data_IF_956715566511
#
_entry.id   IF_956715566511
#
_cell.length_a   1.000
_cell.length_b   1.000
_cell.length_c   1.000
_cell.angle_alpha   90.00
_cell.angle_beta   90.00
_cell.angle_gamma   90.00
#
_symmetry.space_group_name_H-M   'P 1'
#
loop_
_entity.id
_entity.type
_entity.pdbx_description
1 polymer ?
#
# COMPACT_ATOMS: atom_id res chain seq x y z
N UNK A 1 -29.88 4.90 6.00
CA UNK A 1 -29.44 4.67 7.29
C UNK A 1 -28.14 5.82 7.60
N UNK A 2 -28.71 6.63 8.90
CA UNK A 2 -27.30 7.20 9.08
C UNK A 2 -26.01 6.21 9.98
N UNK A 3 -24.73 6.62 9.44
CA UNK A 3 -23.75 5.94 9.23
C UNK A 3 -22.79 6.54 10.68
N UNK A 4 -22.34 6.30 11.95
CA UNK A 4 -21.33 7.02 12.65
C UNK A 4 -20.12 7.86 12.10
N UNK A 5 -19.69 6.30 11.43
CA UNK A 5 -18.32 6.97 10.87
C UNK A 5 -18.28 5.94 9.19
N UNK A 6 -17.75 6.92 8.34
CA UNK A 6 -17.10 6.59 6.64
C UNK A 6 -16.21 6.66 6.66
N UNK A 7 -15.74 6.35 6.10
CA UNK A 7 -14.16 5.62 5.46
C UNK A 7 -14.10 6.70 4.02
N UNK A 8 -13.00 7.13 3.78
CA UNK A 8 -12.77 7.58 2.66
C UNK A 8 -11.24 7.19 2.09
N UNK A 9 -11.12 6.35 1.15
CA UNK A 9 -10.04 5.73 1.00
C UNK A 9 -8.99 6.15 -0.33
N UNK A 10 -7.73 6.81 0.25
CA UNK A 10 -7.39 7.55 -1.40
C UNK A 10 -6.62 6.76 -1.69
N UNK A 11 -6.99 6.26 -3.01
CA UNK A 11 -6.45 5.27 -3.67
C UNK A 11 -5.86 5.38 -4.97
N UNK A 12 -5.92 6.74 -5.80
CA UNK A 12 -5.68 7.19 -6.97
C UNK A 12 -3.66 7.46 -7.00
N UNK A 13 -2.76 7.58 -6.31
CA UNK A 13 -1.50 7.38 -6.14
C UNK A 13 -0.68 6.84 -7.46
N UNK A 14 -0.18 7.28 -8.45
CA UNK A 14 0.62 7.11 -9.46
C UNK A 14 1.58 6.13 -8.91
N UNK A 15 2.33 6.08 -7.45
CA UNK A 15 3.49 5.44 -7.31
C UNK A 15 4.58 5.33 -8.03
N UNK A 16 4.90 6.52 -8.63
CA UNK A 16 6.31 6.80 -9.63
C UNK A 16 7.39 5.92 -9.19
N UNK A 17 7.58 6.11 -7.75
CA UNK A 17 8.96 5.96 -7.23
C UNK A 17 9.03 4.08 -7.22
N UNK A 18 7.43 3.44 -7.40
CA UNK A 18 7.91 1.89 -7.60
C UNK A 18 8.05 1.87 -9.35
N UNK A 19 8.44 2.41 -10.27
CA UNK A 19 8.80 2.37 -11.39
C UNK A 19 8.39 1.30 -12.30
N UNK A 20 8.87 0.07 -12.81
CA UNK A 20 8.75 -1.03 -13.64
C UNK A 20 7.00 -1.89 -12.53
N UNK A 21 7.18 -1.69 -11.45
CA UNK A 21 5.86 -2.20 -10.87
C UNK A 21 4.40 -1.74 -10.90
N UNK A 22 4.59 -0.28 -11.10
CA UNK A 22 3.34 0.23 -11.53
C UNK A 22 3.06 1.42 -12.92
N UNK A 23 3.54 0.62 -13.67
CA UNK A 23 3.80 1.22 -15.04
C UNK A 23 2.17 0.40 -15.56
N UNK A 24 1.31 -0.27 -15.30
CA UNK A 24 0.39 -0.50 -15.70
C UNK A 24 -0.47 -0.74 -14.10
N UNK A 25 -0.15 -0.46 -13.30
CA UNK A 25 -0.90 -0.58 -11.77
C UNK A 25 -1.11 0.69 -11.35
N UNK A 26 -2.21 1.18 -10.48
CA UNK A 26 -1.61 2.12 -9.16
C UNK A 26 -1.49 1.09 -7.90
N UNK A 27 -0.52 2.31 -7.36
CA UNK A 27 -0.13 1.34 -5.98
C UNK A 27 -0.73 0.83 -5.11
N UNK A 28 -1.84 1.01 -4.93
CA UNK A 28 -2.62 0.29 -4.30
C UNK A 28 -3.23 -1.40 -4.65
N UNK A 29 -2.74 -1.12 -6.28
CA UNK A 29 -3.26 -2.99 -6.92
C UNK A 29 -2.10 -3.75 -6.88
N UNK A 30 -0.68 -3.06 -6.03
CA UNK A 30 1.14 -3.47 -6.30
C UNK A 30 0.40 -4.69 -5.29
N UNK A 31 1.10 -6.11 -5.65
CA UNK A 31 0.90 -7.30 -4.59
C UNK A 31 1.95 -7.53 -3.48
N UNK A 32 1.44 -7.94 -2.77
CA UNK A 32 2.25 -7.55 -1.32
C UNK A 32 2.02 -9.29 -0.05
N UNK A 33 2.74 -9.84 0.39
CA UNK A 33 3.02 -11.00 1.55
C UNK A 33 2.16 -11.65 0.74
N UNK A 34 2.68 -12.54 -0.68
CA UNK A 34 2.30 -13.86 -1.38
C UNK A 34 1.11 -13.82 -2.12
N UNK A 35 0.07 -13.24 -1.05
CA UNK A 35 -1.58 -13.57 -1.64
C UNK A 35 -1.79 -12.43 -1.68
N UNK A 36 -1.75 -11.21 -1.12
CA UNK A 36 -2.29 -10.00 -0.60
C UNK A 36 -1.89 -8.39 -1.86
N UNK A 37 -2.73 -7.86 -1.83
CA UNK A 37 -2.53 -6.21 -2.71
C UNK A 37 -2.46 -5.64 -1.64
N UNK A 38 -1.93 -4.26 -1.74
CA UNK A 38 -1.50 -3.14 -0.62
C UNK A 38 -3.67 -2.46 -0.03
N UNK A 39 -4.02 -2.38 -0.95
CA UNK A 39 -5.34 -1.90 -0.54
C UNK A 39 -5.72 -3.30 -0.09
N UNK A 40 -5.60 -4.16 0.51
CA UNK A 40 -6.48 -5.14 1.28
C UNK A 40 -5.90 -4.75 2.82
N UNK A 41 -5.31 -4.34 3.01
CA UNK A 41 -5.29 -3.64 4.69
C UNK A 41 -5.75 -3.26 5.13
N UNK A 42 -5.93 -1.72 4.34
CA UNK A 42 -6.73 -0.71 4.88
C UNK A 42 -8.12 -0.83 4.88
N UNK A 43 -9.02 -2.04 4.02
CA UNK A 43 -10.15 -2.68 3.43
C UNK A 43 -10.40 -3.32 4.73
N UNK A 44 -9.57 -4.39 5.14
CA UNK A 44 -9.74 -5.22 6.34
C UNK A 44 -9.16 -4.67 7.44
N UNK A 45 -8.59 -3.51 7.64
CA UNK A 45 -8.36 -2.83 8.60
C UNK A 45 -10.02 -2.18 8.77
N UNK A 46 -10.55 -1.59 8.07
CA UNK A 46 -11.78 -0.99 8.09
C UNK A 46 -12.85 -2.08 8.70
N UNK A 47 -12.83 -3.14 8.29
CA UNK A 47 -13.97 -4.55 8.29
C UNK A 47 -14.25 -4.62 9.77
N UNK A 48 -12.65 -4.94 10.19
CA UNK A 48 -12.27 -5.36 11.32
C UNK A 48 -12.68 -4.52 12.60
N UNK A 49 -12.57 -3.10 12.21
CA UNK A 49 -13.15 -2.16 13.02
C UNK A 49 -14.33 -1.78 13.38
N UNK A 50 -15.28 -2.54 12.33
CA UNK A 50 -16.71 -2.04 12.02
C UNK A 50 -17.21 -1.23 11.43
N UNK A 51 -16.04 -0.83 10.09
CA UNK A 51 -16.34 0.00 9.45
C UNK A 51 -17.31 -0.53 8.38
N UNK A 52 -18.51 -0.33 8.22
CA UNK A 52 -19.20 -1.08 7.01
C UNK A 52 -18.99 -0.07 5.55
N UNK A 53 -18.74 0.88 5.11
CA UNK A 53 -19.47 1.98 4.42
C UNK A 53 -17.70 2.37 4.16
N UNK A 54 -17.27 2.47 2.96
CA UNK A 54 -16.23 2.91 1.91
C UNK A 54 -15.87 3.63 0.97
N UNK A 55 -15.49 4.43 0.31
CA UNK A 55 -15.66 5.51 -1.13
C UNK A 55 -14.39 4.94 -1.25
N UNK A 56 -13.71 4.47 -1.93
CA UNK A 56 -12.61 4.23 -2.59
C UNK A 56 -12.20 5.63 -3.99
N UNK A 57 -11.40 6.37 -3.71
CA UNK A 57 -11.32 7.22 -4.85
C UNK A 57 -9.93 6.71 -5.24
N UNK A 58 -10.53 6.64 -7.13
CA UNK A 58 -9.37 6.27 -8.05
C UNK A 58 -9.17 6.92 -8.90
N UNK A 59 -7.74 7.23 -9.19
CA UNK A 59 -7.44 8.17 -10.53
C UNK A 59 -6.65 7.35 -11.55
N UNK A 60 -5.43 7.00 -11.14
CA UNK A 60 -4.50 6.68 -12.19
C UNK A 60 -4.62 4.89 -12.05
N UNK A 61 -4.30 4.56 -13.29
CA UNK A 61 -4.27 3.42 -14.12
C UNK A 61 -6.16 2.26 -12.97
N UNK A 62 -6.65 3.17 -13.30
CA UNK A 62 -7.79 2.66 -12.27
C UNK A 62 -8.37 1.05 -13.05
N UNK A 63 -7.88 0.45 -13.83
CA UNK A 63 -8.90 -0.80 -14.26
C UNK A 63 -8.81 -1.84 -13.76
N UNK A 64 -7.47 -2.39 -13.39
CA UNK A 64 -6.67 -3.32 -12.43
C UNK A 64 -7.31 -3.06 -10.83
N UNK A 65 -7.27 -2.12 -10.07
CA UNK A 65 -7.61 -1.96 -9.02
C UNK A 65 -9.16 -2.09 -9.16
N UNK A 66 -10.24 -1.63 -9.85
CA UNK A 66 -11.55 -1.23 -9.78
C UNK A 66 -12.06 -2.77 -10.28
N UNK A 67 -11.61 -3.74 -11.15
CA UNK A 67 -11.65 -5.16 -11.39
C UNK A 67 -11.51 -5.78 -10.24
N UNK A 68 -10.14 -5.75 -9.38
CA UNK A 68 -10.08 -6.25 -7.80
C UNK A 68 -10.53 -6.24 -7.01
N UNK A 69 -11.35 -4.99 -6.76
CA UNK A 69 -12.16 -4.42 -5.56
C UNK A 69 -13.53 -5.22 -6.08
N UNK A 70 -13.62 -5.12 -7.25
CA UNK A 70 -15.52 -5.39 -7.59
C UNK A 70 -16.20 -5.06 -6.76
N UNK A 71 -17.11 -5.79 -6.15
CA UNK A 71 -18.19 -5.44 -5.02
C UNK A 71 -17.70 -5.28 -3.85
N UNK A 72 -16.79 -5.80 -3.46
CA UNK A 72 -16.05 -5.72 -2.31
C UNK A 72 -16.45 -6.78 -1.21
N UNK A 73 -17.17 -7.84 -1.54
CA UNK A 73 -17.23 -9.27 -1.38
C UNK A 73 -15.85 -10.18 -0.35
N UNK A 74 -15.01 -10.00 -1.35
CA UNK A 74 -13.87 -10.35 -0.31
C UNK A 74 -13.84 -10.20 1.32
N UNK A 75 -13.91 -8.72 1.47
CA UNK A 75 -14.21 -7.88 2.48
C UNK A 75 -15.86 -7.64 3.32
N UNK A 76 -16.10 -8.09 3.09
CA UNK A 76 -18.01 -8.76 3.13
C UNK A 76 -18.15 -7.12 3.26
N UNK A 77 -17.89 -6.33 2.29
CA UNK A 77 -18.41 -4.88 1.75
C UNK A 77 -19.32 -4.84 0.79
N UNK A 78 -19.69 -5.82 0.58
CA UNK A 78 -21.36 -5.96 -0.50
C UNK A 78 -22.61 -5.82 0.07
N UNK A 79 -22.64 -4.95 0.74
CA UNK A 79 -23.51 -4.47 1.31
C UNK A 79 -24.52 -3.68 1.19
N UNK A 80 -26.29 -4.27 1.23
CA UNK A 80 -27.37 -3.98 0.64
C UNK A 80 -27.30 -2.15 0.94
N UNK A 81 -26.56 -1.48 2.46
CA UNK A 81 -26.89 -0.07 3.12
C UNK A 81 -25.59 -0.25 3.71
N UNK A 82 -25.01 0.39 2.70
CA UNK A 82 -23.34 0.72 3.19
C UNK A 82 -22.42 0.67 2.02
N UNK A 83 -21.20 -0.93 2.19
CA UNK A 83 -20.72 -1.68 1.30
C UNK A 83 -19.50 -0.71 0.80
N UNK A 84 -18.37 -0.99 0.01
CA UNK A 84 -17.51 -0.46 -0.86
C UNK A 84 -18.10 0.15 -2.18
N UNK A 85 -18.11 1.53 -2.50
CA UNK A 85 -18.09 2.13 -3.88
C UNK A 85 -16.80 2.36 -4.50
N UNK A 86 -16.35 2.50 -5.52
CA UNK A 86 -15.63 3.36 -6.21
C UNK A 86 -15.92 4.16 -6.50
N UNK A 87 -15.18 5.38 -6.33
CA UNK A 87 -15.66 6.74 -6.46
C UNK A 87 -14.38 7.45 -7.62
N UNK A 88 -14.25 7.47 -9.21
CA UNK A 88 -13.65 8.47 -9.79
C UNK A 88 -14.01 9.38 -9.74
N UNK A 89 -13.30 10.34 -10.37
CA UNK A 89 -13.62 11.27 -10.88
C UNK A 89 -14.56 11.49 -12.24
N UNK A 90 -15.41 12.36 -12.31
CA UNK A 90 -16.75 12.27 -13.13
C UNK A 90 -16.93 13.75 -13.49
N UNK A 91 -17.22 13.59 -14.86
CA UNK A 91 -17.97 14.71 -16.06
C UNK A 91 -18.78 15.57 -14.98
N UNK A 92 -19.20 16.75 -14.69
CA UNK A 92 -19.94 17.45 -14.22
C UNK A 92 -20.73 18.70 -15.36
N UNK A 93 -21.78 18.74 -15.67
CA UNK A 93 -22.33 19.92 -16.43
C UNK A 93 -21.70 20.98 -16.74
N UNK A 94 -21.04 21.26 -15.78
CA UNK A 94 -20.05 22.77 -15.88
C UNK A 94 -18.46 22.44 -16.19
N UNK A 95 -17.90 21.03 -16.86
CA UNK A 95 -16.62 20.66 -17.08
C UNK A 95 -16.35 18.92 -16.38
N UNK A 96 -15.25 18.59 -16.59
CA UNK A 96 -14.45 17.24 -16.13
C UNK A 96 -13.31 17.58 -15.12
N UNK A 97 -13.38 17.52 -14.37
CA UNK A 97 -11.79 17.64 -13.28
C UNK A 97 -11.34 16.38 -12.86
N UNK A 98 -10.53 16.65 -13.17
CA UNK A 98 -9.17 15.29 -12.18
C UNK A 98 -9.74 15.64 -10.76
N UNK A 99 -8.90 14.86 -10.12
CA UNK A 99 -8.95 15.23 -8.66
C UNK A 99 -7.34 15.95 -8.79
N UNK A 100 -7.41 17.55 -7.92
CA UNK A 100 -6.40 17.93 -7.74
C UNK A 100 -5.14 17.52 -7.16
N UNK A 101 -5.85 17.14 -6.32
CA UNK A 101 -5.00 16.80 -5.05
C UNK A 101 -5.60 15.85 -4.28
N UNK A 102 -5.42 15.76 -2.84
CA UNK A 102 -5.72 14.66 -1.81
C UNK A 102 -7.09 15.28 -1.19
N UNK A 103 -7.36 16.58 -0.82
CA UNK A 103 -9.02 17.20 -0.29
C UNK A 103 -9.74 17.75 -1.23
N UNK A 104 -9.12 17.61 -2.62
CA UNK A 104 -9.79 17.64 -3.59
C UNK A 104 -10.69 16.38 -4.37
N UNK A 105 -10.27 15.31 -4.17
CA UNK A 105 -10.95 14.15 -4.26
C UNK A 105 -11.88 13.93 -3.19
N UNK A 106 -11.80 14.62 -2.25
CA UNK A 106 -12.82 14.43 -0.69
C UNK A 106 -14.03 15.26 -1.28
N UNK A 107 -13.71 16.69 -1.44
CA UNK A 107 -14.61 17.61 -2.11
C UNK A 107 -15.14 17.16 -3.14
N UNK A 108 -14.66 16.47 -3.98
CA UNK A 108 -15.87 16.62 -5.25
C UNK A 108 -16.65 15.00 -5.00
N UNK A 109 -16.56 14.33 -3.67
CA UNK A 109 -17.01 13.19 -3.21
C UNK A 109 -18.17 13.43 -2.19
N UNK A 110 -18.05 14.97 -1.85
CA UNK A 110 -19.02 15.47 -0.31
C UNK A 110 -20.60 15.05 -0.34
N UNK A 111 -21.28 14.37 -1.68
CA UNK A 111 -22.65 13.90 -1.73
C UNK A 111 -23.05 12.45 -1.73
N UNK A 112 -21.44 11.42 -1.64
CA UNK A 112 -21.39 10.28 -1.26
C UNK A 112 -21.80 10.47 0.58
N UNK A 113 -20.78 10.86 0.89
CA UNK A 113 -20.65 10.86 2.48
C UNK A 113 -21.76 11.61 3.26
N UNK A 114 -22.46 12.76 2.78
CA UNK A 114 -23.58 13.12 2.91
C UNK A 114 -25.20 12.20 2.62
N UNK A 115 -25.04 11.47 1.82
CA UNK A 115 -26.00 10.16 1.81
C UNK A 115 -26.21 9.41 3.24
N UNK A 116 -24.86 9.29 3.56
CA UNK A 116 -24.85 8.36 5.14
C UNK A 116 -25.05 8.95 6.18
N UNK A 117 -25.17 10.64 6.18
CA UNK A 117 -25.21 11.44 7.70
C UNK A 117 -24.27 10.86 8.56
N UNK A 118 -22.98 10.90 8.25
CA UNK A 118 -22.21 10.51 9.23
C UNK A 118 -21.36 11.68 10.59
N UNK A 119 -21.57 11.30 11.84
CA UNK A 119 -20.66 12.23 12.69
C UNK A 119 -19.71 12.54 12.18
N UNK A 120 -18.53 11.31 11.96
CA UNK A 120 -17.05 11.30 11.53
C UNK A 120 -16.49 10.42 10.26
N UNK A 121 -15.75 11.28 9.96
CA UNK A 121 -15.20 10.63 8.52
C UNK A 121 -13.32 10.60 8.72
N UNK A 122 -13.52 8.87 8.82
CA UNK A 122 -11.92 8.52 8.59
C UNK A 122 -11.70 8.80 6.97
N UNK A 123 -10.28 9.34 6.74
CA UNK A 123 -9.29 9.32 5.50
C UNK A 123 -8.35 8.44 5.83
N UNK A 124 -8.33 7.38 4.84
CA UNK A 124 -7.35 6.63 4.89
C UNK A 124 -6.59 6.52 3.13
N UNK A 125 -4.93 6.07 3.43
CA UNK A 125 -3.74 6.26 2.82
C UNK A 125 -3.78 4.52 2.09
N UNK A 126 -4.43 4.28 0.77
CA UNK A 126 -4.32 3.20 0.21
C UNK A 126 -2.95 2.51 -0.13
N UNK A 127 -2.23 3.21 0.39
CA UNK A 127 -0.49 2.67 -0.38
C UNK A 127 0.61 2.37 0.62
N UNK A 128 0.29 1.95 1.94
CA UNK A 128 1.01 1.41 3.04
C UNK A 128 0.35 0.24 3.86
N UNK A 129 1.20 -0.24 4.13
CA UNK A 129 0.79 -1.82 5.48
C UNK A 129 1.20 -1.25 6.38
N UNK A 130 -0.30 -1.81 7.19
CA UNK A 130 -0.26 -1.61 8.39
C UNK A 130 -1.51 -2.39 9.18
N UNK A 131 -1.58 -2.62 10.08
CA UNK A 131 -2.71 -3.58 10.90
C UNK A 131 -3.21 -2.55 12.32
N UNK A 132 -4.50 -1.78 11.74
CA UNK A 132 -4.58 -1.26 12.54
C UNK A 132 -6.39 -0.90 13.19
N UNK A 133 -6.72 -1.16 14.61
CA UNK A 133 -8.15 -0.71 14.68
C UNK A 133 -8.23 0.75 14.70
N UNK A 134 -9.32 0.96 13.99
CA UNK A 134 -9.86 2.07 13.48
C UNK A 134 -11.12 2.93 15.04
N UNK A 135 -11.24 1.68 15.27
CA UNK A 135 -12.77 1.78 16.68
C UNK A 135 -11.76 2.35 18.13
N UNK A 136 -10.47 2.20 18.04
CA UNK A 136 -9.54 2.59 19.01
C UNK A 136 -9.31 3.93 18.80
N UNK A 137 -9.12 4.29 17.46
CA UNK A 137 -8.77 5.48 17.22
C UNK A 137 -9.78 6.20 17.09
N UNK A 138 -11.12 6.27 16.32
CA UNK A 138 -12.69 6.41 17.04
C UNK A 138 -12.60 7.56 18.12
N UNK A 139 -12.51 5.80 19.11
CA UNK A 139 -12.54 6.30 20.34
C UNK A 139 -11.60 7.31 21.21
N UNK A 140 -10.41 7.31 20.81
CA UNK A 140 -9.54 8.35 21.43
C UNK A 140 -10.09 9.71 20.57
N UNK A 141 -10.45 10.08 19.71
CA UNK A 141 -11.06 11.36 19.20
C UNK A 141 -12.25 11.69 19.71
N UNK A 142 -13.34 10.66 20.18
CA UNK A 142 -14.24 11.08 21.29
C UNK A 142 -13.68 11.40 22.39
N UNK A 143 -12.96 11.13 23.07
CA UNK A 143 -12.39 11.30 24.19
C UNK A 143 -11.63 12.78 24.61
N UNK A 144 -10.78 12.82 23.33
CA UNK A 144 -10.13 14.40 23.10
C UNK A 144 -10.99 15.57 23.02
N UNK A 145 -12.15 15.26 22.48
CA UNK A 145 -12.74 16.09 22.20
C UNK A 145 -11.99 16.81 20.83
N UNK A 146 -11.87 15.61 19.99
CA UNK A 146 -10.94 16.61 19.21
C UNK A 146 -12.16 17.02 18.15
N UNK A 147 -11.51 17.68 17.03
CA UNK A 147 -12.16 18.12 15.54
C UNK A 147 -11.87 17.61 14.66
N UNK A 148 -10.04 17.03 14.58
CA UNK A 148 -9.53 16.25 13.59
C UNK A 148 -8.63 15.53 14.60
N UNK A 149 -8.03 14.14 14.20
CA UNK A 149 -6.94 13.52 14.64
C UNK A 149 -6.46 13.18 13.80
N UNK A 150 -4.86 12.56 13.93
CA UNK A 150 -4.32 12.17 13.07
C UNK A 150 -3.24 10.97 14.02
N UNK A 151 -3.41 9.82 13.06
CA UNK A 151 -2.76 8.71 13.91
C UNK A 151 -0.89 9.13 13.80
N UNK A 152 -0.19 9.06 13.88
CA UNK A 152 1.25 9.24 14.01
C UNK A 152 2.30 7.62 14.27
N UNK A 153 2.99 7.75 14.19
CA UNK A 153 4.43 6.63 14.52
C UNK A 153 5.88 7.50 14.61
N UNK A 154 6.35 7.07 15.22
CA UNK A 154 7.55 7.72 15.64
C UNK A 154 8.82 7.29 14.46
N UNK A 155 9.41 7.82 13.94
CA UNK A 155 10.21 7.17 12.67
C UNK A 155 11.93 7.60 13.49
N UNK A 156 12.90 7.30 12.71
CA UNK A 156 14.02 7.00 12.73
C UNK A 156 14.38 8.99 12.13
N UNK A 157 15.04 9.45 12.88
CA UNK A 157 15.48 10.40 12.85
C UNK A 157 15.84 10.80 11.23
N UNK A 158 16.57 9.99 10.51
CA UNK A 158 17.34 10.17 9.39
C UNK A 158 15.98 10.13 8.53
N UNK A 159 15.04 9.03 8.51
CA UNK A 159 13.62 9.33 8.09
C UNK A 159 12.47 10.22 8.28
N UNK A 160 13.09 11.51 9.44
CA UNK A 160 11.74 12.09 9.22
C UNK A 160 11.16 12.74 8.42
N UNK A 161 12.52 13.57 7.56
CA UNK A 161 12.21 14.50 6.23
C UNK A 161 11.46 13.70 5.52
N UNK A 162 11.21 12.48 5.37
CA UNK A 162 10.32 12.32 3.48
C UNK A 162 8.98 12.43 4.70
N UNK A 163 8.27 12.70 5.50
CA UNK A 163 6.73 12.89 6.36
C UNK A 163 6.91 13.80 6.57
N UNK A 164 5.46 14.27 6.56
CA UNK A 164 4.53 14.90 7.38
C UNK A 164 4.52 15.22 8.93
N UNK A 165 5.74 16.13 9.49
CA UNK A 165 5.41 15.89 10.56
C UNK A 165 4.79 16.88 11.74
N UNK A 166 4.48 16.07 12.87
CA UNK A 166 3.53 16.63 13.89
C UNK A 166 4.96 16.87 15.40
N UNK A 167 4.47 17.81 15.84
CA UNK A 167 4.63 18.53 16.92
C UNK A 167 3.71 18.45 17.92
N UNK A 168 3.19 17.45 19.09
CA UNK A 168 2.08 17.58 19.97
C UNK A 168 3.26 17.68 21.72
N UNK A 169 2.07 18.27 22.19
CA UNK A 169 2.40 18.70 23.61
C UNK A 169 2.24 17.14 24.50
N UNK A 170 2.19 17.69 25.67
CA UNK A 170 2.40 16.44 26.56
C UNK A 170 0.53 15.71 26.69
N UNK A 171 -0.03 15.94 26.29
CA UNK A 171 -1.76 16.16 26.20
C UNK A 171 -2.16 15.61 24.89
N UNK A 172 -0.77 15.59 24.01
CA UNK A 172 -1.05 15.02 22.85
C UNK A 172 -1.65 16.11 21.38
N UNK A 173 -1.78 17.30 21.95
CA UNK A 173 -2.58 18.14 21.07
C UNK A 173 -1.51 18.65 20.36
N UNK A 174 -1.86 18.72 19.15
CA UNK A 174 -1.19 18.89 17.62
C UNK A 174 -1.02 20.72 18.19
N UNK A 175 0.52 21.28 18.15
CA UNK A 175 1.09 22.37 18.29
C UNK A 175 1.62 22.93 17.14
N UNK A 176 2.08 22.46 16.59
CA UNK A 176 3.15 22.67 14.76
C UNK A 176 2.88 21.53 13.88
N UNK A 177 3.11 21.48 12.31
CA UNK A 177 2.91 20.68 11.18
C UNK A 177 3.94 21.03 10.86
N UNK A 178 5.01 20.20 10.04
CA UNK A 178 5.85 20.25 9.13
C UNK A 178 5.43 19.39 8.00
N UNK A 179 5.45 19.70 6.79
CA UNK A 179 5.05 19.02 5.73
C UNK A 179 6.62 18.95 4.97
N UNK A 180 6.85 17.20 5.32
CA UNK A 180 8.63 17.02 4.14
C UNK A 180 9.59 18.38 4.95
N UNK A 181 9.61 18.34 5.93
CA UNK A 181 10.64 19.44 6.60
C UNK A 181 12.37 19.08 6.23
N UNK A 182 13.20 20.04 5.41
CA UNK A 182 14.36 19.91 5.56
C UNK A 182 15.11 19.56 6.78
N UNK A 183 14.82 20.02 8.21
CA UNK A 183 15.36 20.39 8.92
C UNK A 183 13.93 20.00 10.42
N UNK A 184 13.67 19.01 10.22
CA UNK A 184 12.82 17.66 11.24
C UNK A 184 12.72 18.68 12.54
N UNK A 185 11.73 19.36 13.27
CA UNK A 185 11.44 19.52 14.66
C UNK A 185 11.32 18.45 15.45
N UNK A 186 10.41 17.67 14.94
CA UNK A 186 9.92 16.04 15.54
C UNK A 186 10.46 14.98 14.74
N UNK A 187 10.44 13.77 14.86
CA UNK A 187 10.33 12.44 14.35
C UNK A 187 8.90 11.59 14.03
N UNK A 188 7.70 12.38 14.53
CA UNK A 188 6.29 12.00 14.59
C UNK A 188 5.26 12.14 13.18
N UNK A 189 5.75 11.30 12.45
CA UNK A 189 5.56 11.12 11.45
C UNK A 189 4.08 10.82 11.30
N UNK A 190 3.41 11.69 10.30
CA UNK A 190 1.94 11.04 9.67
C UNK A 190 1.49 9.71 9.38
N UNK A 191 1.15 8.85 10.05
CA UNK A 191 0.51 8.17 9.20
C UNK A 191 -0.38 8.40 7.81
N UNK A 192 -0.90 9.78 7.37
CA UNK A 192 -1.94 9.75 6.67
C UNK A 192 -3.73 8.90 6.57
N UNK A 193 -3.39 8.93 7.79
CA UNK A 193 -4.52 8.63 8.58
C UNK A 193 -5.52 9.35 9.47
N UNK A 194 -6.66 10.26 9.04
CA UNK A 194 -7.36 11.39 9.69
C UNK A 194 -9.10 10.82 10.47
N UNK A 195 -8.74 11.24 11.33
CA UNK A 195 -10.36 11.52 11.85
C UNK A 195 -10.81 12.58 11.75
N UNK A 196 -11.73 13.29 11.15
CA UNK A 196 -12.54 14.76 11.07
C UNK A 196 -14.42 14.66 11.77
N UNK A 197 -14.76 15.83 12.73
CA UNK A 197 -15.71 15.82 12.40
C UNK A 197 -16.39 16.40 11.35
N UNK A 198 -17.50 15.67 10.75
CA UNK A 198 -17.73 15.73 9.61
C UNK A 198 -18.06 17.07 9.06
N UNK A 199 -18.54 17.84 9.48
CA UNK A 199 -19.36 19.44 9.90
C UNK A 199 -17.70 20.33 9.71
N UNK A 200 -16.82 20.13 10.10
CA UNK A 200 -16.21 20.87 10.14
C UNK A 200 -14.94 20.21 8.91
N UNK A 201 -14.63 18.93 8.33
CA UNK A 201 -14.12 18.33 7.36
C UNK A 201 -14.94 19.24 6.11
N UNK A 202 -15.87 19.08 5.92
CA UNK A 202 -16.85 19.90 4.73
C UNK A 202 -16.50 20.84 4.53
N UNK A 203 -16.60 21.81 5.86
CA UNK A 203 -16.24 23.41 5.68
C UNK A 203 -15.16 23.59 5.39
N UNK A 204 -13.78 23.17 5.16
CA UNK A 204 -12.57 23.34 4.94
C UNK A 204 -12.18 23.02 3.56
N UNK A 205 -12.84 21.86 3.55
CA UNK A 205 -13.06 21.39 1.62
C UNK A 205 -13.76 22.34 0.98
N UNK A 206 -14.81 22.99 1.25
CA UNK A 206 -15.52 24.05 0.56
C UNK A 206 -14.71 25.17 0.60
N UNK A 207 -13.92 25.71 1.50
CA UNK A 207 -13.20 26.78 1.24
C UNK A 207 -12.02 27.01 0.84
N UNK A 208 -11.30 25.64 0.98
CA UNK A 208 -10.17 25.40 0.04
C UNK A 208 -10.59 25.33 -1.82
N UNK A 209 -11.60 24.40 -2.12
CA UNK A 209 -11.77 24.66 -3.16
C UNK A 209 -12.08 26.22 -3.94
N UNK A 210 -12.61 27.12 -2.93
CA UNK A 210 -12.95 28.03 -3.54
C UNK A 210 -11.58 29.08 -3.48
N UNK A 211 -10.70 28.59 -3.14
CA UNK A 211 -9.73 29.73 -3.15
C UNK A 211 -8.65 29.29 -4.47
N UNK A 212 -8.28 29.78 -5.19
CA UNK A 212 -7.71 29.42 -6.65
C UNK A 212 -5.86 29.27 -6.14
N UNK A 213 -5.21 29.74 -5.05
CA UNK A 213 -3.80 29.29 -4.96
C UNK A 213 -3.71 28.28 -4.13
N UNK A 214 -4.97 27.54 -3.55
CA UNK A 214 -4.96 26.25 -2.87
C UNK A 214 -4.34 25.09 -3.82
N UNK A 215 -3.47 24.06 -2.99
CA UNK A 215 -3.26 23.21 -3.81
C UNK A 215 -4.00 21.72 -3.83
N UNK A 216 -5.03 22.08 -2.82
CA UNK A 216 -6.03 21.19 -2.86
C UNK A 216 -5.44 19.90 -2.15
N UNK A 217 -4.66 20.10 -0.60
CA UNK A 217 -4.16 18.78 -0.41
C UNK A 217 -4.11 19.19 1.36
N UNK A 218 -4.28 17.74 1.75
CA UNK A 218 -4.34 17.95 3.50
C UNK A 218 -3.07 18.60 3.98
N UNK A 219 -2.03 17.80 3.83
CA UNK A 219 -0.92 18.93 4.04
C UNK A 219 -0.01 19.81 3.94
N UNK A 220 -0.41 20.20 2.83
CA UNK A 220 -0.51 21.78 2.51
C UNK A 220 -1.54 22.98 2.38
N UNK A 221 -2.71 22.61 2.97
CA UNK A 221 -3.53 23.53 2.63
C UNK A 221 -4.73 22.84 4.10
N UNK A 222 -5.49 21.63 4.10
CA UNK A 222 -6.37 21.75 5.22
C UNK A 222 -5.60 21.92 6.41
N UNK A 223 -4.51 20.89 6.88
CA UNK A 223 -4.08 20.43 8.58
C UNK A 223 -3.36 22.15 8.60
N UNK A 224 -2.82 22.95 7.63
CA UNK A 224 -2.42 24.02 8.32
C UNK A 224 -3.28 25.18 8.35
N UNK A 225 -4.22 25.22 7.57
CA UNK A 225 -5.56 25.96 7.87
C UNK A 225 -6.42 25.50 9.16
N UNK A 226 -6.80 24.52 9.78
CA UNK A 226 -7.46 23.95 10.95
C UNK A 226 -6.23 24.42 12.05
N UNK A 227 -4.98 24.44 11.79
CA UNK A 227 -3.98 24.89 13.18
C UNK A 227 -3.79 26.48 12.82
N UNK A 228 -3.99 26.83 12.17
CA UNK A 228 -4.42 28.59 11.97
C UNK A 228 -5.35 29.07 13.07
N UNK A 229 -6.37 28.48 12.78
CA UNK A 229 -7.63 28.77 12.95
C UNK A 229 -8.09 28.40 14.76
N UNK A 230 -6.91 27.52 14.97
CA UNK A 230 -6.75 27.09 16.53
C UNK A 230 -7.65 26.07 16.77
N UNK A 231 -8.34 24.99 15.58
CA UNK A 231 -9.11 23.55 15.91
C UNK A 231 -8.47 22.90 17.08
N UNK A 232 -8.98 21.90 17.64
CA UNK A 232 -9.04 20.98 18.45
C UNK A 232 -8.56 19.56 17.43
N UNK A 233 -7.16 19.43 17.68
CA UNK A 233 -6.04 18.64 17.07
C UNK A 233 -5.24 17.81 17.88
N UNK A 234 -5.53 16.19 17.56
CA UNK A 234 -5.01 15.51 18.37
C UNK A 234 -3.99 14.23 17.40
N UNK A 235 -2.55 14.02 18.17
CA UNK A 235 -1.89 13.26 17.55
C UNK A 235 -2.36 11.76 17.93
N UNK A 236 -3.19 10.90 17.41
CA UNK A 236 -2.96 9.37 18.50
C UNK A 236 -1.46 8.44 17.52
N UNK A 237 -1.42 8.11 18.65
CA UNK A 237 -0.09 7.15 18.74
C UNK A 237 -0.14 6.01 18.52
N UNK A 238 0.13 5.21 17.06
CA UNK A 238 -0.16 4.11 16.99
C UNK A 238 0.97 3.32 17.53
N UNK A 239 1.01 2.31 17.82
CA UNK A 239 1.48 1.04 18.40
C UNK A 239 1.13 0.07 17.65
N UNK A 240 2.05 -0.20 16.76
CA UNK A 240 2.09 -1.21 15.55
C UNK A 240 2.93 -1.24 14.59
N UNK A 241 2.92 -2.43 13.60
CA UNK A 241 3.86 -2.21 12.39
C UNK A 241 2.94 -1.18 11.30
N UNK A 242 3.89 -0.54 10.93
CA UNK A 242 3.44 0.64 9.80
C UNK A 242 4.39 0.70 8.92
N UNK A 243 4.34 0.77 7.61
CA UNK A 243 5.58 0.83 6.44
C UNK A 243 4.96 1.21 5.18
N UNK A 244 5.76 2.49 4.89
CA UNK A 244 5.13 2.99 3.41
C UNK A 244 5.91 2.00 2.93
N UNK A 245 5.48 1.28 1.68
CA UNK A 245 5.99 0.78 0.97
C UNK A 245 5.74 1.19 -0.43
N UNK A 246 6.51 2.70 -0.71
CA UNK A 246 6.28 3.59 -2.17
C UNK A 246 8.09 3.34 -2.85
N UNK A 247 9.00 2.71 -2.18
CA UNK A 247 9.92 2.38 -3.04
C UNK A 247 10.33 1.00 -3.44
N UNK A 248 10.94 0.39 -4.04
CA UNK A 248 11.69 -0.78 -4.44
C UNK A 248 12.27 -1.33 -3.08
N UNK A 249 13.06 -0.67 -2.51
CA UNK A 249 13.87 -1.39 -1.62
C UNK A 249 12.78 -1.54 -0.29
N UNK A 250 11.99 -0.50 -0.05
CA UNK A 250 11.21 -0.71 0.89
C UNK A 250 9.96 -1.68 0.65
N UNK A 251 9.18 -2.02 -0.15
CA UNK A 251 8.46 -2.76 -0.72
C UNK A 251 9.43 -3.97 -0.74
N UNK A 252 10.23 -4.13 -1.14
CA UNK A 252 10.68 -5.70 -0.54
C UNK A 252 11.62 -6.33 0.53
N UNK A 253 11.74 -4.96 1.17
CA UNK A 253 11.92 -5.43 2.82
C UNK A 253 10.69 -5.79 3.58
N UNK A 254 9.79 -4.92 3.38
CA UNK A 254 8.51 -4.96 3.91
C UNK A 254 7.69 -6.60 3.70
N UNK A 255 8.36 -7.20 2.13
CA UNK A 255 7.78 -8.71 1.99
C UNK A 255 9.13 -9.55 2.71
N UNK A 256 10.00 -9.15 2.31
CA UNK A 256 10.85 -10.15 3.54
C UNK A 256 10.61 -10.05 4.90
N UNK A 257 10.31 -8.98 5.61
CA UNK A 257 9.72 -8.90 6.69
C UNK A 257 8.37 -10.21 7.18
N UNK A 258 7.70 -9.87 6.72
CA UNK A 258 6.58 -11.26 6.53
C UNK A 258 7.32 -12.51 6.48
N UNK A 259 8.36 -12.76 6.44
CA UNK A 259 8.94 -14.50 6.34
C UNK A 259 9.56 -14.19 7.87
N UNK A 260 9.52 -13.36 8.75
CA UNK A 260 9.88 -12.91 10.32
C UNK A 260 8.99 -12.79 11.32
N UNK A 261 7.57 -13.05 11.41
CA UNK A 261 6.68 -12.24 11.98
C UNK A 261 7.23 -12.43 13.42
N UNK A 262 8.12 -13.37 14.07
CA UNK A 262 8.56 -12.87 15.51
C UNK A 262 9.45 -11.79 15.62
N UNK A 263 10.10 -11.08 15.00
CA UNK A 263 10.88 -9.85 15.19
C UNK A 263 10.31 -8.99 14.62
N UNK A 264 9.25 -9.01 13.63
CA UNK A 264 9.26 -8.08 12.51
C UNK A 264 7.81 -7.05 12.65
N UNK A 265 7.09 -7.45 13.83
CA UNK A 265 6.01 -7.41 14.20
C UNK A 265 5.05 -7.41 13.26
N UNK A 266 5.08 -7.82 11.98
CA UNK A 266 3.99 -8.43 10.86
C UNK A 266 4.02 -9.67 10.71
N UNK A 267 2.33 -9.92 11.57
CA UNK A 267 2.14 -11.33 11.23
C UNK A 267 0.94 -11.74 10.50
N UNK A 268 0.80 -11.96 9.10
CA UNK A 268 0.24 -12.18 8.83
C UNK A 268 -1.13 -13.43 8.61
N UNK A 269 -0.62 -14.22 9.74
CA UNK A 269 -0.94 -15.78 10.12
C UNK A 269 -2.07 -15.26 11.36
N UNK A 270 -1.78 -14.32 11.57
CA UNK A 270 -2.78 -13.71 13.11
C UNK A 270 -4.45 -14.05 12.93
N UNK A 271 -4.99 -14.82 13.07
CA UNK A 271 -6.77 -15.19 13.14
C UNK A 271 -7.48 -14.19 13.82
N UNK A 272 -7.11 -13.40 14.93
CA UNK A 272 -7.58 -12.36 15.97
C UNK A 272 -7.79 -10.98 14.51
N UNK A 273 -6.76 -10.77 13.65
CA UNK A 273 -6.82 -9.62 12.76
C UNK A 273 -6.83 -9.93 11.44
N UNK A 274 -7.88 -10.87 11.13
CA UNK A 274 -7.07 -11.36 9.69
C UNK A 274 -7.18 -10.10 8.65
N UNK A 275 -6.01 -9.97 7.43
CA UNK A 275 -6.14 -9.38 6.48
C UNK A 275 -7.19 -10.31 5.47
N UNK A 276 -8.13 -9.81 5.05
CA UNK A 276 -9.11 -10.51 3.64
C UNK A 276 -8.28 -9.89 2.41
N UNK A 277 -8.57 -11.25 1.53
CA UNK A 277 -8.11 -10.77 0.00
C UNK A 277 -9.18 -11.51 -0.89
N UNK A 278 -8.76 -10.97 -2.10
CA UNK A 278 -9.66 -12.01 -3.12
C UNK A 278 -9.26 -13.39 -3.48
N UNK A 279 -9.47 -14.46 -3.47
CA UNK A 279 -9.22 -15.59 -3.65
C UNK A 279 -8.87 -15.95 -5.07
N UNK A 280 -7.60 -16.41 -5.00
CA UNK A 280 -6.83 -16.56 -6.59
C UNK A 280 -7.80 -17.86 -7.20
N UNK A 281 -8.59 -18.68 -6.70
CA UNK A 281 -8.81 -19.73 -7.57
C UNK A 281 -8.33 -20.69 -7.82
N UNK A 282 -7.08 -20.90 -7.49
CA UNK A 282 -5.99 -21.97 -8.01
C UNK A 282 -6.68 -22.86 -6.71
N UNK A 283 -5.45 -24.09 -7.25
CA UNK A 283 -5.42 -25.23 -6.87
C UNK A 283 -4.32 -24.95 -5.71
N UNK A 284 -4.17 -26.26 -4.83
CA UNK A 284 -3.22 -26.27 -3.85
C UNK A 284 -1.71 -26.31 -4.44
N UNK A 285 -0.40 -25.80 -3.94
CA UNK A 285 0.77 -25.80 -4.14
C UNK A 285 1.36 -27.10 -4.61
N UNK A 286 2.05 -27.76 -5.59
CA UNK A 286 2.68 -28.53 -5.60
C UNK A 286 4.53 -28.74 -5.55
N UNK A 287 5.12 -29.68 -4.64
CA UNK A 287 6.14 -29.43 -3.98
C UNK A 287 7.03 -30.81 -4.89
N UNK A 288 8.05 -30.65 -5.74
CA UNK A 288 8.81 -32.15 -6.41
C UNK A 288 9.42 -32.74 -5.17
N UNK A 289 9.88 -33.82 -6.03
CA UNK A 289 10.72 -34.91 -4.88
C UNK A 289 11.92 -34.08 -4.51
N UNK A 290 12.44 -32.84 -5.42
CA UNK A 290 13.89 -32.54 -5.03
C UNK A 290 14.15 -31.35 -5.13
N UNK A 291 12.89 -30.91 -4.56
CA UNK A 291 12.48 -29.63 -4.41
C UNK A 291 13.43 -29.36 -2.92
N UNK A 292 13.89 -27.84 -3.18
CA UNK A 292 14.91 -27.66 -0.86
C UNK A 292 14.17 -26.30 -1.00
N UNK A 293 13.28 -26.44 -0.22
CA UNK A 293 12.49 -25.22 0.56
C UNK A 293 12.86 -24.52 2.63
N UNK A 294 13.23 -23.47 2.12
CA UNK A 294 14.05 -22.97 3.26
C UNK A 294 13.55 -21.51 3.58
N UNK A 295 12.73 -21.29 5.00
CA UNK A 295 12.20 -19.99 5.31
C UNK A 295 11.10 -19.24 4.28
N UNK A 296 9.79 -19.91 3.55
CA UNK A 296 9.73 -19.58 2.30
C UNK A 296 8.35 -19.26 2.63
N UNK A 297 7.74 -18.33 1.96
CA UNK A 297 5.92 -18.28 1.98
C UNK A 297 5.61 -18.08 0.77
N UNK A 298 4.83 -19.87 0.26
CA UNK A 298 4.46 -20.13 -0.85
C UNK A 298 2.82 -20.27 -0.92
N UNK A 299 2.18 -19.55 -2.14
CA UNK A 299 1.01 -19.49 -2.26
C UNK A 299 0.53 -20.48 -3.21
N UNK A 300 -1.12 -20.56 -3.43
CA UNK A 300 -1.74 -21.51 -4.03
C UNK A 300 -1.35 -21.56 -5.43
N UNK A 301 -1.66 -22.95 -6.19
CA UNK A 301 -1.22 -22.97 -7.79
C UNK A 301 -0.05 -23.08 -7.83
N UNK A 302 1.37 -22.67 -6.74
CA UNK A 302 2.81 -22.86 -7.06
C UNK A 302 3.31 -24.29 -7.49
N UNK A 303 4.23 -24.90 -8.54
CA UNK A 303 4.59 -25.72 -8.56
C UNK A 303 6.14 -26.05 -8.85
N UNK A 304 6.39 -25.89 -7.76
CA UNK A 304 8.04 -25.74 -7.51
C UNK A 304 8.68 -27.62 -7.32
N UNK A 305 9.92 -27.46 -8.54
CA UNK A 305 11.06 -28.51 -8.54
C UNK A 305 12.52 -27.61 -8.35
N UNK A 306 12.68 -26.53 -8.13
CA UNK A 306 14.50 -26.07 -7.80
C UNK A 306 14.21 -25.60 -6.17
N UNK A 307 15.27 -24.77 -6.42
CA UNK A 307 15.36 -24.22 -4.71
C UNK A 307 14.67 -22.92 -4.57
N UNK A 308 14.11 -22.85 -3.38
CA UNK A 308 13.57 -21.71 -3.09
C UNK A 308 14.21 -21.92 -1.63
N UNK A 309 14.87 -20.06 -1.28
CA UNK A 309 15.02 -19.54 -0.34
C UNK A 309 14.89 -18.19 0.57
N UNK A 310 14.75 -17.78 1.71
CA UNK A 310 14.20 -16.95 1.92
C UNK A 310 13.11 -15.90 1.06
N UNK A 311 12.24 -16.39 0.31
CA UNK A 311 11.75 -15.64 -0.46
C UNK A 311 9.56 -16.20 -0.70
N UNK A 312 9.58 -14.97 -1.47
CA UNK A 312 8.14 -15.26 -1.32
C UNK A 312 7.17 -15.56 -2.70
N UNK A 313 6.75 -16.26 -3.07
CA UNK A 313 5.75 -16.91 -4.55
C UNK A 313 4.27 -17.00 -3.93
N UNK A 314 3.98 -15.65 -5.17
CA UNK A 314 2.42 -15.19 -5.22
C UNK A 314 2.01 -16.85 -5.93
N UNK A 315 0.75 -16.73 -6.07
CA UNK A 315 -0.18 -17.95 -6.86
C UNK A 315 0.37 -17.92 -7.99
N UNK A 316 0.36 -19.25 -8.43
CA UNK A 316 0.66 -19.59 -9.73
C UNK A 316 2.26 -19.67 -10.28
N UNK A 317 2.67 -19.29 -9.15
CA UNK A 317 4.55 -19.39 -10.05
C UNK A 317 4.73 -20.89 -9.90
N UNK A 318 5.92 -20.73 -11.26
CA UNK A 318 6.49 -22.26 -11.42
C UNK A 318 8.10 -21.55 -10.78
N UNK A 319 8.58 -23.22 -10.35
CA UNK A 319 10.22 -23.12 -9.98
C UNK A 319 10.70 -24.44 -10.52
N UNK A 320 11.59 -24.63 -12.00
CA UNK A 320 11.82 -25.92 -12.88
C UNK A 320 12.84 -26.17 -11.66
N UNK A 321 13.29 -27.66 -12.15
CA UNK A 321 14.65 -28.19 -12.08
C UNK A 321 15.90 -27.40 -12.32
N UNK A 322 16.56 -27.58 -10.91
CA UNK A 322 18.13 -27.05 -11.08
C UNK A 322 18.22 -25.15 -10.87
N UNK A 323 16.55 -24.40 -10.93
CA UNK A 323 16.18 -23.40 -10.68
C UNK A 323 16.93 -22.66 -9.11
N UNK A 324 17.23 -21.53 -9.16
CA UNK A 324 17.48 -21.07 -7.47
C UNK A 324 16.30 -20.05 -7.37
N UNK A 325 15.56 -19.58 -6.14
CA UNK A 325 15.29 -18.48 -5.82
C UNK A 325 15.66 -18.15 -4.50
N UNK A 326 16.41 -16.94 -4.28
CA UNK A 326 16.85 -16.47 -2.75
C UNK A 326 16.56 -15.35 -2.98
N UNK A 327 16.39 -14.88 -1.63
CA UNK A 327 16.04 -13.39 -1.08
C UNK A 327 15.15 -12.56 -2.44
N UNK A 328 13.91 -13.56 -2.95
CA UNK A 328 13.08 -12.63 -3.53
C UNK A 328 11.55 -12.67 -3.75
N UNK A 329 11.35 -11.61 -3.98
CA UNK A 329 9.44 -11.71 -4.06
C UNK A 329 9.43 -12.31 -5.56
N UNK A 330 8.86 -13.09 -6.08
CA UNK A 330 8.13 -13.75 -7.19
C UNK A 330 6.65 -13.46 -7.12
N UNK A 331 6.26 -12.65 -8.07
CA UNK A 331 4.39 -12.42 -8.21
C UNK A 331 4.05 -13.43 -8.88
N UNK A 332 2.60 -13.07 -8.76
CA UNK A 332 2.07 -14.10 -9.95
C UNK A 332 2.07 -14.64 -11.21
N UNK A 333 1.83 -16.29 -11.18
CA UNK A 333 1.71 -16.10 -12.62
C UNK A 333 3.44 -16.53 -13.63
N UNK A 334 4.14 -16.20 -12.58
CA UNK A 334 5.60 -15.75 -13.19
C UNK A 334 6.42 -17.35 -13.16
N UNK A 335 7.06 -17.63 -14.28
CA UNK A 335 8.18 -18.83 -14.12
C UNK A 335 9.71 -18.75 -14.52
N UNK A 336 10.19 -19.44 -13.33
CA UNK A 336 11.71 -19.51 -13.75
C UNK A 336 12.34 -20.98 -13.76
N UNK A 337 13.07 -21.05 -15.01
CA UNK A 337 13.20 -22.09 -15.60
C UNK A 337 14.40 -22.71 -15.57
N UNK A 338 14.21 -23.80 -16.14
CA UNK A 338 15.86 -24.66 -15.51
C UNK A 338 16.88 -24.18 -15.36
N UNK A 339 17.69 -24.38 -14.38
CA UNK A 339 19.00 -23.68 -14.42
C UNK A 339 19.45 -22.20 -14.06
N UNK A 340 18.02 -21.36 -14.29
CA UNK A 340 17.94 -19.81 -13.87
C UNK A 340 18.30 -19.31 -12.15
N UNK A 341 18.86 -18.58 -12.08
CA UNK A 341 19.45 -18.12 -10.80
C UNK A 341 18.98 -16.57 -10.37
N UNK A 342 17.66 -16.63 -9.31
CA UNK A 342 16.78 -15.19 -8.98
C UNK A 342 17.26 -14.94 -7.88
N UNK A 343 18.03 -14.09 -7.23
CA UNK A 343 18.25 -13.32 -6.19
C UNK A 343 17.99 -12.00 -6.07
N UNK A 344 18.14 -11.43 -4.41
CA UNK A 344 18.07 -10.66 -4.18
C UNK A 344 16.87 -9.57 -5.36
N UNK A 345 15.52 -9.32 -5.26
CA UNK A 345 14.99 -9.10 -6.37
C UNK A 345 13.61 -9.04 -6.36
N UNK A 346 13.11 -7.89 -7.42
CA UNK A 346 11.38 -8.27 -7.22
C UNK A 346 11.34 -8.53 -8.91
N UNK A 347 10.11 -10.24 -8.94
CA UNK A 347 9.79 -10.33 -10.37
C UNK A 347 8.41 -10.25 -10.24
N UNK A 348 8.02 -9.63 -11.34
CA UNK A 348 6.41 -8.61 -11.27
C UNK A 348 5.38 -9.87 -11.88
N UNK A 349 4.32 -9.69 -12.14
CA UNK A 349 3.56 -10.57 -12.71
C UNK A 349 3.60 -11.22 -14.10
N UNK A 350 3.35 -12.27 -14.35
CA UNK A 350 3.39 -12.86 -15.81
C UNK A 350 5.24 -12.93 -16.17
N UNK A 351 5.79 -12.83 -15.64
CA UNK A 351 7.61 -12.42 -15.74
C UNK A 351 7.85 -14.04 -16.28
N UNK A 352 8.62 -14.59 -17.50
CA UNK A 352 9.31 -15.40 -17.36
C UNK A 352 10.68 -15.04 -17.14
N UNK A 353 11.68 -16.25 -16.44
CA UNK A 353 13.27 -16.03 -16.30
C UNK A 353 13.58 -16.97 -17.11
N UNK A 354 14.05 -17.33 -18.56
CA UNK A 354 14.60 -18.20 -18.92
C UNK A 354 15.51 -18.97 -18.44
N UNK A 355 15.85 -20.31 -19.24
CA UNK A 355 16.69 -21.32 -18.73
C UNK A 355 18.44 -20.72 -18.58
N UNK A 356 19.07 -20.80 -17.70
CA UNK A 356 20.00 -20.48 -17.17
C UNK A 356 20.47 -19.01 -17.21
N UNK A 357 19.29 -18.22 -17.55
CA UNK A 357 19.25 -16.58 -17.11
C UNK A 357 19.55 -16.14 -15.27
N UNK A 358 20.35 -14.85 -15.38
CA UNK A 358 20.88 -15.16 -13.86
C UNK A 358 20.01 -13.68 -13.57
N UNK A 359 19.52 -13.06 -12.48
CA UNK A 359 18.41 -11.96 -12.17
C UNK A 359 19.01 -11.54 -10.68
N UNK A 360 19.91 -10.31 -11.04
CA UNK A 360 20.22 -9.80 -9.35
C UNK A 360 21.26 -10.54 -8.75
N UNK A 361 21.95 -9.72 -7.72
CA UNK A 361 22.82 -10.55 -6.94
C UNK A 361 22.60 -10.16 -5.56
N UNK A 362 23.36 -11.37 -4.46
CA UNK A 362 23.77 -10.66 -2.98
C UNK A 362 23.77 -9.69 -2.95
N UNK A 363 23.64 -8.64 -1.78
CA UNK A 363 24.21 -6.95 -1.56
C UNK A 363 25.64 -6.89 -0.98
N UNK A 364 26.53 -6.38 -1.79
CA UNK A 364 27.76 -6.12 -1.14
C UNK A 364 27.88 -4.92 0.16
N UNK A 365 27.68 -5.79 1.25
CA UNK A 365 27.59 -4.72 2.61
C UNK A 365 26.86 -5.59 3.36
N UNK A 366 26.34 -4.49 4.34
CA UNK A 366 25.32 -4.18 5.87
C UNK A 366 24.16 -3.33 5.09
N UNK A 367 22.92 -3.71 5.00
CA UNK A 367 21.87 -3.15 4.81
C UNK A 367 20.89 -4.12 3.37
N UNK A 368 19.75 -3.10 3.14
CA UNK A 368 18.90 -3.88 1.91
C UNK A 368 20.37 -4.09 0.64
N UNK A 369 20.79 -2.64 0.51
CA UNK A 369 21.54 -2.48 -1.00
C UNK A 369 20.33 -2.28 -1.88
N UNK A 370 20.78 -2.70 -3.40
CA UNK A 370 20.01 -2.53 -5.22
C UNK A 370 19.31 -3.99 -4.78
N UNK A 371 18.02 -3.45 -5.07
CA UNK A 371 17.39 -4.70 -5.74
C UNK A 371 16.74 -4.66 -7.21
N UNK A 372 17.20 -5.50 -7.80
CA UNK A 372 16.21 -5.94 -9.19
C UNK A 372 15.38 -5.98 -9.16
N UNK A 373 14.67 -5.22 -10.43
CA UNK A 373 13.42 -5.66 -10.58
C UNK A 373 12.58 -5.79 -12.20
N UNK A 374 12.48 -6.50 -12.16
CA UNK A 374 11.24 -7.25 -13.53
C UNK A 374 10.00 -7.00 -13.83
N UNK A 375 9.67 -5.88 -15.09
CA UNK A 375 8.17 -5.66 -14.57
C UNK A 375 7.46 -6.87 -15.26
N UNK A 376 5.78 -5.99 -15.21
CA UNK A 376 5.01 -7.80 -15.78
C UNK A 376 5.16 -7.78 -16.91
N UNK A 377 4.82 -8.85 -17.36
CA UNK A 377 4.59 -9.62 -18.29
C UNK A 377 6.13 -9.66 -19.31
N UNK A 378 7.41 -9.33 -18.97
CA UNK A 378 8.79 -9.41 -19.26
C UNK A 378 9.24 -10.77 -19.41
N UNK A 379 9.73 -11.12 -20.30
CA UNK A 379 10.41 -12.05 -20.53
C UNK A 379 12.08 -11.86 -20.71
N UNK A 380 13.06 -12.45 -19.59
CA UNK A 380 14.19 -12.56 -19.22
C UNK A 380 15.09 -13.66 -20.83
N UNK A 381 15.30 -13.50 -21.57
CA UNK A 381 16.02 -14.66 -22.39
C UNK A 381 17.02 -15.46 -21.94
N UNK A 382 17.03 -16.32 -22.45
CA UNK A 382 18.22 -17.78 -22.18
C UNK A 382 19.47 -17.04 -21.62
N UNK A 383 20.11 -17.38 -21.08
CA UNK A 383 21.77 -17.18 -20.02
C UNK A 383 21.69 -15.76 -20.48
N UNK A 384 20.71 -14.58 -20.06
CA UNK A 384 20.75 -13.18 -20.01
C UNK A 384 21.03 -13.02 -18.23
N UNK A 385 22.10 -11.98 -18.41
CA UNK A 385 22.27 -11.54 -16.81
C UNK A 385 21.78 -10.14 -16.61
N UNK A 386 21.07 -10.38 -15.70
CA UNK A 386 20.48 -8.83 -15.13
C UNK A 386 21.35 -8.43 -13.65
N UNK A 387 21.61 -7.33 -13.40
CA UNK A 387 22.38 -6.72 -12.56
C UNK A 387 21.96 -6.35 -11.54
N UNK A 388 21.99 -6.39 -10.18
CA UNK A 388 21.37 -6.05 -8.86
C UNK A 388 20.35 -4.64 -8.73
N UNK A 389 20.93 -3.89 -9.57
CA UNK A 389 20.29 -2.44 -9.90
C UNK A 389 19.44 -2.30 -10.96
N UNK A 390 19.37 -3.16 -11.51
CA UNK A 390 18.95 -3.30 -13.09
C UNK A 390 17.55 -3.41 -12.82
N UNK A 391 16.34 -1.97 -13.25
CA UNK A 391 15.24 -2.18 -13.81
C UNK A 391 15.05 -2.63 -14.87
N UNK A 392 13.79 -3.77 -15.65
CA UNK A 392 13.80 -4.06 -16.72
C UNK A 392 12.32 -3.80 -16.84
N UNK A 393 11.88 -3.33 -17.92
CA UNK A 393 10.48 -2.96 -18.55
C UNK A 393 10.20 -4.13 -19.50
N UNK A 394 11.18 -3.99 -20.45
CA UNK A 394 10.83 -4.61 -22.02
C UNK A 394 11.94 -6.05 -21.66
N UNK A 395 10.92 -6.97 -22.70
CA UNK A 395 12.24 -8.25 -23.05
C UNK A 395 13.37 -8.19 -23.22
N UNK A 396 14.22 -9.17 -22.54
CA UNK A 396 15.39 -9.24 -22.82
C UNK A 396 16.13 -10.57 -23.92
N UNK A 397 16.78 -10.08 -24.92
CA UNK A 397 17.60 -11.40 -25.76
C UNK A 397 18.37 -11.76 -24.92
N UNK A 398 18.27 -13.40 -25.33
CA UNK A 398 19.22 -14.61 -25.21
C UNK A 398 20.68 -13.89 -24.74
N UNK A 399 21.48 -14.39 -23.81
CA UNK A 399 22.78 -13.75 -23.53
C UNK A 399 22.93 -12.28 -23.38
N UNK A 400 22.33 -11.52 -23.32
CA UNK A 400 22.65 -9.89 -23.08
C UNK A 400 22.72 -10.06 -21.75
N UNK A 401 23.37 -8.75 -21.29
CA UNK A 401 23.62 -8.44 -20.02
C UNK A 401 22.99 -6.93 -19.89
N UNK A 402 22.33 -6.74 -18.51
CA UNK A 402 21.77 -5.70 -18.41
C UNK A 402 22.00 -5.22 -16.84
N UNK A 403 22.76 -3.62 -16.76
CA UNK A 403 23.16 -3.86 -15.03
C UNK A 403 22.87 -2.36 -14.27
#
# INVERSE_FOLDING_TARGET
>A
MAKELVAMLLAGGQGSRLYALTQKLAKPAVPFGGKYRIIDFPLSNCVNSGIDTVGILTQYQPFVLNEYIGNGQPWDLDRLYGGVHVLPPYQKASGSDWYKGTANAIYQNIAFVERYDPQYVIILSGDQICKQDYSDFLEFHKQKGAEFSVAVMEVPWEDASRFGLMVADEDDKITEFQEKPKEPKSNLASMGIYIFNWDILKKYLIEDEADPTSENDFGNNIIPNLLRDGRKMYAYHFNGYWKDVGTIPSLWEANMEVLDPEHSGINLFDENWKIYSRNSGMTGHRIGENAVLDNCLITDGCNIKGTVRHSILFSGVTVEEGAIVEDAVVMGHSTIKAGAVVRHCIIAENATIEEDAVVGAKPKGEGIGEVATIAADVTIGKGAKIGPSAMIYEDVKEGEEQC
#
